data_IF_691251279303
#
_entry.id   IF_691251279303
#
_cell.length_a   1.000
_cell.length_b   1.000
_cell.length_c   1.000
_cell.angle_alpha   90.00
_cell.angle_beta   90.00
_cell.angle_gamma   90.00
#
_symmetry.space_group_name_H-M   'P 1'
#
loop_
_entity.id
_entity.type
_entity.pdbx_description
1 polymer ?
#
# COMPACT_ATOMS: atom_id res chain seq x y z
N UNK A 1 7.19 -6.53 -3.98
CA UNK A 1 6.56 -5.69 -3.28
C UNK A 1 5.06 -6.29 -4.04
N UNK A 2 3.87 -6.03 -2.71
CA UNK A 2 2.61 -6.36 -3.12
C UNK A 2 1.84 -5.54 -3.51
N UNK A 3 1.71 -5.29 -5.05
CA UNK A 3 0.40 -3.76 -5.65
C UNK A 3 -0.95 -4.37 -5.64
N UNK A 4 -1.79 -2.89 -5.41
CA UNK A 4 -3.12 -2.77 -5.34
C UNK A 4 -3.69 -2.29 -6.58
N UNK A 5 -4.78 -2.67 -7.00
CA UNK A 5 -5.43 -1.54 -7.74
C UNK A 5 -5.86 -0.37 -7.39
N UNK A 6 -5.61 0.73 -7.88
CA UNK A 6 -6.19 2.22 -7.02
C UNK A 6 -6.85 2.52 -6.40
N UNK A 7 -7.19 2.60 -5.10
CA UNK A 7 -8.41 2.93 -5.11
C UNK A 7 -8.76 4.51 -5.26
N UNK A 8 -10.07 4.75 -4.80
CA UNK A 8 -10.71 5.63 -5.07
C UNK A 8 -9.43 7.41 -4.83
N UNK A 9 -9.36 6.70 -3.18
CA UNK A 9 -8.59 7.92 -2.29
C UNK A 9 -7.19 8.02 -3.14
N UNK A 10 -6.65 6.68 -3.78
CA UNK A 10 -5.35 7.16 -4.09
C UNK A 10 -5.44 6.96 -6.00
N UNK A 11 -5.90 7.85 -6.72
CA UNK A 11 -6.71 7.26 -8.09
C UNK A 11 -4.81 7.47 -9.15
N UNK A 12 -3.89 8.35 -8.81
CA UNK A 12 -3.01 8.18 -9.35
C UNK A 12 -2.48 7.28 -9.68
N UNK A 13 -2.17 6.38 -8.30
CA UNK A 13 -1.31 5.17 -7.73
C UNK A 13 0.14 5.69 -7.27
N UNK A 14 0.69 4.78 -6.85
CA UNK A 14 2.11 5.22 -6.49
C UNK A 14 3.15 4.77 -7.28
N UNK A 15 3.51 3.50 -8.11
CA UNK A 15 4.70 2.80 -8.56
C UNK A 15 3.92 1.90 -10.09
N UNK A 16 4.47 1.78 -10.69
CA UNK A 16 3.95 0.88 -12.19
C UNK A 16 4.58 -0.58 -11.85
N UNK A 17 3.62 -1.46 -12.23
CA UNK A 17 4.20 -3.01 -12.64
C UNK A 17 4.27 -2.93 -14.01
N UNK A 18 5.81 -3.50 -14.10
CA UNK A 18 5.68 -4.12 -15.76
C UNK A 18 6.45 -5.46 -15.88
N UNK A 19 5.58 -6.66 -15.59
CA UNK A 19 6.04 -7.57 -15.19
C UNK A 19 5.53 -8.08 -14.05
N UNK A 20 7.10 -8.24 -13.74
CA UNK A 20 7.88 -8.17 -12.31
C UNK A 20 8.13 -7.42 -11.81
N UNK A 21 8.36 -6.27 -12.56
CA UNK A 21 9.67 -5.30 -12.04
C UNK A 21 8.44 -4.22 -11.60
N UNK A 22 8.99 -3.69 -10.26
CA UNK A 22 8.20 -2.24 -10.38
C UNK A 22 8.83 -1.15 -10.28
N UNK A 23 8.48 -0.28 -11.08
CA UNK A 23 9.04 1.04 -11.61
C UNK A 23 8.27 2.26 -10.79
N UNK A 24 9.23 3.46 -11.15
CA UNK A 24 9.18 4.68 -10.36
C UNK A 24 7.63 5.83 -11.00
N UNK A 25 8.09 5.41 -12.50
CA UNK A 25 7.44 6.13 -13.69
C UNK A 25 6.68 4.49 -14.51
N UNK A 26 5.72 4.72 -15.21
CA UNK A 26 4.92 4.25 -16.12
C UNK A 26 3.53 4.93 -15.98
N UNK A 27 2.98 4.46 -17.37
CA UNK A 27 0.98 4.60 -17.69
C UNK A 27 0.12 3.90 -16.80
N UNK A 28 0.36 2.52 -16.13
CA UNK A 28 -0.43 1.85 -15.60
C UNK A 28 -0.01 1.60 -13.95
N UNK A 29 -0.11 2.38 -13.48
CA UNK A 29 -0.03 2.75 -11.80
C UNK A 29 -0.60 2.25 -10.85
N UNK A 30 -0.20 1.44 -9.88
CA UNK A 30 -1.13 1.01 -8.90
C UNK A 30 -0.32 1.27 -7.55
N UNK A 31 -1.35 0.86 -6.74
CA UNK A 31 -0.90 1.56 -5.17
C UNK A 31 -0.01 0.36 -4.14
N UNK A 32 0.48 0.98 -3.69
CA UNK A 32 1.36 -0.16 -2.66
C UNK A 32 0.60 -0.23 -1.67
N UNK A 33 0.30 -1.23 -1.38
CA UNK A 33 -0.30 -2.35 -0.29
C UNK A 33 0.06 -1.99 1.18
N UNK A 34 1.48 -1.32 1.64
CA UNK A 34 1.77 -1.49 2.72
C UNK A 34 2.61 -2.91 3.00
N UNK A 35 2.49 -3.95 1.77
CA UNK A 35 2.65 -5.60 2.11
C UNK A 35 3.99 -5.65 1.35
N UNK A 36 5.11 -6.21 1.94
CA UNK A 36 6.45 -6.11 1.49
C UNK A 36 7.45 -6.99 2.13
N UNK A 37 8.43 -8.07 1.52
CA UNK A 37 9.62 -8.64 1.70
C UNK A 37 10.72 -7.44 1.30
N UNK A 38 11.54 -7.29 2.52
CA UNK A 38 12.48 -6.61 2.29
C UNK A 38 13.52 -7.79 2.44
N UNK A 39 14.86 -7.39 1.52
CA UNK A 39 16.31 -7.65 1.88
C UNK A 39 16.69 -6.50 2.79
N UNK A 40 17.20 -7.29 3.87
CA UNK A 40 18.27 -6.03 4.91
C UNK A 40 19.19 -5.21 4.10
N UNK A 41 19.75 -5.44 3.00
CA UNK A 41 20.63 -4.35 2.41
C UNK A 41 20.30 -3.46 1.74
N UNK A 42 18.78 -3.51 1.41
CA UNK A 42 17.98 -2.26 1.52
C UNK A 42 18.20 -0.99 2.18
N UNK A 43 18.50 -1.65 3.76
CA UNK A 43 18.66 -0.45 4.74
C UNK A 43 20.21 0.09 5.04
N UNK A 44 21.48 -0.98 4.39
CA UNK A 44 22.39 -0.63 4.34
C UNK A 44 22.82 1.03 3.88
N UNK A 45 23.25 1.50 5.34
CA UNK A 45 23.50 3.31 5.09
C UNK A 45 22.72 4.31 6.09
N UNK A 46 21.49 3.11 6.40
CA UNK A 46 20.36 3.82 7.43
C UNK A 46 21.13 4.18 8.94
N UNK A 47 20.69 5.51 9.61
CA UNK A 47 20.67 5.51 10.71
C UNK A 47 19.41 5.07 11.29
N UNK A 48 19.88 4.61 12.90
CA UNK A 48 18.64 4.71 13.63
C UNK A 48 17.37 6.24 13.75
N UNK A 49 16.28 5.40 13.83
CA UNK A 49 14.86 6.40 13.88
C UNK A 49 14.16 6.08 13.04
N UNK A 50 13.33 7.40 12.84
CA UNK A 50 12.33 7.41 12.07
C UNK A 50 12.70 7.75 10.39
N UNK A 51 12.32 7.32 9.72
CA UNK A 51 12.65 7.65 8.04
C UNK A 51 11.61 6.54 7.43
N UNK A 52 11.47 7.04 5.81
CA UNK A 52 10.54 6.63 5.34
C UNK A 52 10.88 5.63 4.02
N UNK A 53 10.41 4.62 3.92
CA UNK A 53 10.84 3.67 2.88
C UNK A 53 10.89 3.94 1.89
N UNK A 54 10.16 5.23 1.17
CA UNK A 54 10.03 5.38 -0.23
C UNK A 54 11.19 5.68 -0.85
N UNK A 55 12.20 6.70 -0.44
CA UNK A 55 13.45 6.83 -0.91
C UNK A 55 14.41 5.94 -1.22
N UNK A 56 14.26 4.36 -0.25
CA UNK A 56 14.91 3.61 -0.59
C UNK A 56 14.77 2.88 -1.45
N UNK A 57 13.22 2.68 -1.47
CA UNK A 57 12.62 1.68 -3.11
C UNK A 57 13.12 2.66 -4.12
N UNK A 58 12.67 4.10 -4.17
CA UNK A 58 13.22 4.58 -5.32
C UNK A 58 14.70 4.31 -5.68
N UNK A 59 15.68 4.08 -5.32
CA UNK A 59 16.73 3.75 -5.06
C UNK A 59 16.93 2.54 -6.02
N UNK A 60 16.37 1.44 -5.53
CA UNK A 60 16.31 0.51 -5.54
C UNK A 60 15.25 0.20 -7.14
N UNK A 61 14.36 0.71 -7.23
CA UNK A 61 13.98 0.92 -8.84
C UNK A 61 14.25 1.47 -9.86
N UNK A 62 15.91 2.16 -9.31
CA UNK A 62 16.43 2.44 -10.36
C UNK A 62 17.62 1.50 -10.88
N UNK A 63 17.59 0.75 -9.03
CA UNK A 63 19.06 -0.41 -9.84
C UNK A 63 18.07 -1.46 -10.35
N UNK A 64 16.78 -1.93 -11.01
CA UNK A 64 15.89 -2.62 -11.30
C UNK A 64 16.02 -3.95 -10.43
N UNK A 65 15.89 -3.68 -9.26
CA UNK A 65 15.57 -4.78 -8.38
C UNK A 65 14.83 -5.34 -7.32
N UNK A 66 13.97 -4.16 -7.57
CA UNK A 66 12.78 -3.90 -6.92
C UNK A 66 11.50 -5.09 -7.66
N UNK A 67 11.16 -6.04 -7.24
CA UNK A 67 10.15 -6.99 -7.95
C UNK A 67 8.95 -6.47 -7.38
N UNK A 68 7.71 -6.87 -7.99
CA UNK A 68 6.49 -6.97 -7.51
C UNK A 68 5.37 -8.20 -8.03
N UNK A 69 4.30 -8.38 -6.98
CA UNK A 69 3.11 -8.82 -8.00
C UNK A 69 1.65 -8.12 -7.76
N UNK A 70 0.78 -8.15 -8.88
CA UNK A 70 -0.56 -7.89 -8.37
C UNK A 70 -1.15 -8.32 -7.45
N UNK A 71 -2.28 -7.93 -6.59
CA UNK A 71 -2.96 -8.53 -6.26
C UNK A 71 -4.51 -8.19 -5.93
N UNK A 72 -5.45 -8.61 -6.79
CA UNK A 72 -6.69 -8.60 -7.12
C UNK A 72 -7.82 -8.86 -6.22
N UNK A 73 -7.42 -9.26 -5.15
CA UNK A 73 -8.21 -9.64 -3.99
C UNK A 73 -8.64 -8.41 -3.47
N UNK A 74 -9.50 -8.52 -1.88
CA UNK A 74 -9.47 -7.82 -0.98
C UNK A 74 -8.86 -6.85 -0.17
N UNK A 75 -8.79 -5.89 -0.07
CA UNK A 75 -8.00 -4.62 0.42
C UNK A 75 -7.86 -3.53 0.89
N UNK A 76 -7.84 -3.30 2.05
CA UNK A 76 -8.70 -1.91 2.51
C UNK A 76 -7.51 -1.19 3.12
N UNK A 77 -7.29 0.44 3.04
CA UNK A 77 -6.16 1.35 3.56
C UNK A 77 -7.06 2.01 4.72
N UNK A 78 -6.61 1.59 5.92
CA UNK A 78 -8.03 1.75 6.92
C UNK A 78 -7.04 3.26 7.90
N UNK A 79 -6.97 4.34 7.48
CA UNK A 79 -7.05 5.40 7.69
C UNK A 79 -7.73 6.43 8.14
N UNK A 80 -9.23 6.16 8.22
CA UNK A 80 -10.46 7.10 8.66
C UNK A 80 -11.72 5.89 8.99
N UNK A 81 -12.29 6.83 10.03
CA UNK A 81 -13.34 6.08 10.59
C UNK A 81 -14.48 5.62 9.63
N UNK A 82 -14.40 6.36 8.65
CA UNK A 82 -15.42 5.85 6.92
C UNK A 82 -14.98 4.66 6.83
N UNK A 83 -13.31 4.72 6.58
CA UNK A 83 -12.89 3.37 6.11
C UNK A 83 -12.83 1.96 6.83
N UNK A 84 -12.88 2.47 7.66
CA UNK A 84 -13.27 1.45 8.81
C UNK A 84 -14.29 0.87 8.73
N UNK A 85 -15.41 1.50 9.10
CA UNK A 85 -16.78 0.84 8.22
C UNK A 85 -17.08 0.06 7.11
N UNK A 86 -16.29 0.73 6.08
CA UNK A 86 -15.84 0.06 4.82
C UNK A 86 -15.72 -1.16 4.97
N UNK A 87 -14.28 -1.60 5.51
CA UNK A 87 -13.59 -2.35 5.71
C UNK A 87 -14.89 -3.24 6.62
N UNK A 88 -15.51 -3.23 7.65
CA UNK A 88 -16.37 -4.03 8.37
C UNK A 88 -17.11 -4.92 7.25
N UNK A 89 -18.11 -3.89 6.37
CA UNK A 89 -18.79 -4.14 5.70
C UNK A 89 -18.30 -5.46 4.61
N UNK A 90 -16.71 -5.08 4.07
CA UNK A 90 -16.26 -5.97 3.60
C UNK A 90 -16.14 -7.22 3.96
N UNK A 91 -15.34 -7.36 5.26
CA UNK A 91 -15.25 -8.47 5.88
C UNK A 91 -16.86 -9.31 6.31
N UNK A 92 -18.10 -8.86 6.21
CA UNK A 92 -19.40 -9.20 6.57
C UNK A 92 -19.83 -9.14 8.54
N UNK A 93 -18.72 -8.32 8.40
CA UNK A 93 -19.26 -7.54 10.53
C UNK A 93 -19.99 -6.42 10.27
N UNK A 94 -21.62 -6.75 10.81
CA UNK A 94 -21.78 -5.13 10.84
C UNK A 94 -20.95 -4.02 11.52
N UNK A 95 -21.27 -2.77 11.25
CA UNK A 95 -20.91 -1.56 11.77
C UNK A 95 -21.32 -1.57 13.04
N UNK A 96 -20.37 -1.07 14.19
CA UNK A 96 -20.93 -0.76 15.30
C UNK A 96 -21.99 0.47 14.99
N UNK A 97 -22.92 -0.32 15.42
CA UNK A 97 -23.81 1.06 15.76
C UNK A 97 -23.87 1.95 16.60
N UNK A 98 -23.86 3.46 16.92
CA UNK A 98 -23.83 4.45 17.50
C UNK A 98 -24.24 3.99 18.94
N UNK A 99 -23.64 3.13 19.88
CA UNK A 99 -24.29 3.51 20.88
C UNK A 99 -24.65 5.00 21.65
N UNK A 100 -25.87 5.37 21.61
CA UNK A 100 -25.95 6.30 22.53
C UNK A 100 -26.54 7.82 21.98
N UNK A 101 -27.74 7.25 21.45
CA UNK A 101 -28.84 8.49 21.50
C UNK A 101 -29.98 7.75 22.42
N UNK A 102 -29.77 7.83 23.83
CA UNK A 102 -30.74 7.52 24.90
C UNK A 102 -31.05 8.45 25.83
N UNK A 103 -32.25 9.29 25.77
CA UNK A 103 -32.58 9.90 26.59
C UNK A 103 -31.66 11.21 26.72
#
# INVERSE_FOLDING_TARGET
LVMVPNPAHNPAGDFSLQGALVREGGTEKLTYSGVAVYHPRLFEGCSAGKFSIVPLLLRAMREQIVTGERYDGPWNDIGTLERLDEARTLAGRPGLEKRGQAG
#
